data_IF_459838204767
#
_entry.id   IF_459838204767
#
_cell.length_a   1.000
_cell.length_b   1.000
_cell.length_c   1.000
_cell.angle_alpha   90.00
_cell.angle_beta   90.00
_cell.angle_gamma   90.00
#
_symmetry.space_group_name_H-M   'P 1'
#
loop_
_entity.id
_entity.type
_entity.pdbx_description
1 polymer ?
#
# COMPACT_ATOMS: atom_id res chain seq x y z
N UNK A 1 -11.57 -12.37 -10.67
CA UNK A 1 -10.93 -10.98 -10.84
C UNK A 1 -11.00 -10.43 -12.29
N UNK A 2 -11.39 -11.04 -13.15
CA UNK A 2 -11.74 -10.14 -14.92
C UNK A 2 -13.23 -8.95 -14.03
N UNK A 3 -13.95 -9.57 -13.53
CA UNK A 3 -14.87 -8.89 -13.74
C UNK A 3 -15.61 -8.04 -12.50
N UNK A 4 -14.46 -7.91 -11.42
CA UNK A 4 -14.74 -6.93 -10.86
C UNK A 4 -14.11 -5.70 -10.97
N UNK A 5 -12.75 -5.90 -12.03
CA UNK A 5 -11.95 -4.81 -12.22
C UNK A 5 -13.17 -4.00 -13.78
N UNK A 6 -13.84 -4.60 -14.36
CA UNK A 6 -14.91 -3.83 -15.33
C UNK A 6 -15.91 -2.61 -14.62
N UNK A 7 -16.18 -3.09 -13.82
CA UNK A 7 -17.55 -2.77 -12.64
C UNK A 7 -16.44 -1.18 -11.95
N UNK A 8 -15.39 -1.46 -11.56
CA UNK A 8 -14.92 -0.16 -10.82
C UNK A 8 -14.05 0.70 -12.02
N UNK A 9 -13.92 0.23 -13.07
CA UNK A 9 -13.58 1.26 -14.34
C UNK A 9 -15.00 1.98 -14.59
N UNK A 10 -16.14 1.30 -15.18
CA UNK A 10 -16.98 2.08 -15.01
C UNK A 10 -17.94 3.07 -13.86
N UNK A 11 -17.09 2.51 -12.85
CA UNK A 11 -17.56 3.80 -11.76
C UNK A 11 -16.64 4.38 -11.76
N UNK A 12 -15.37 4.67 -12.05
CA UNK A 12 -14.32 5.60 -11.97
C UNK A 12 -14.54 6.57 -13.41
N UNK A 13 -14.86 6.20 -14.48
CA UNK A 13 -15.74 6.71 -15.74
C UNK A 13 -16.39 7.67 -15.29
N UNK A 14 -17.47 7.30 -15.29
CA UNK A 14 -18.70 7.90 -14.35
C UNK A 14 -18.30 9.14 -14.02
N UNK A 15 -17.60 9.02 -12.55
CA UNK A 15 -17.02 9.95 -11.78
C UNK A 15 -16.33 11.27 -12.85
N UNK A 16 -15.51 10.96 -12.94
CA UNK A 16 -14.49 12.11 -14.38
C UNK A 16 -15.59 12.91 -15.56
N UNK A 17 -16.75 12.23 -15.63
CA UNK A 17 -18.38 12.76 -16.13
C UNK A 17 -18.78 13.54 -15.89
N UNK A 18 -19.36 13.35 -14.79
CA UNK A 18 -19.77 14.11 -13.80
C UNK A 18 -19.27 15.46 -13.57
N UNK A 19 -18.18 16.29 -13.79
CA UNK A 19 -17.73 17.29 -13.86
C UNK A 19 -17.53 18.74 -14.88
N UNK A 20 -18.15 18.01 -15.99
CA UNK A 20 -18.02 18.89 -17.13
C UNK A 20 -19.09 19.36 -17.81
N UNK A 21 -20.24 19.49 -17.26
CA UNK A 21 -21.89 19.62 -17.18
C UNK A 21 -21.87 20.96 -16.99
N UNK A 22 -22.69 21.79 -18.22
CA UNK A 22 -22.89 23.23 -17.87
C UNK A 22 -23.85 23.42 -16.70
N UNK A 23 -23.64 24.71 -16.23
CA UNK A 23 -24.37 25.08 -14.54
C UNK A 23 -24.73 26.35 -14.96
N UNK A 24 -26.43 26.73 -14.56
CA UNK A 24 -27.15 27.57 -14.17
C UNK A 24 -25.93 28.39 -13.70
N UNK A 25 -25.87 29.37 -13.97
CA UNK A 25 -24.44 31.22 -13.29
C UNK A 25 -23.23 30.68 -14.03
N UNK A 26 -23.24 29.42 -14.73
CA UNK A 26 -21.79 29.87 -15.67
C UNK A 26 -21.96 30.46 -16.43
N UNK A 27 -20.27 31.21 -16.58
CA UNK A 27 -20.64 32.40 -17.80
C UNK A 27 -20.40 31.79 -18.91
N UNK A 28 -21.00 32.85 -20.24
CA UNK A 28 -21.40 32.49 -21.38
C UNK A 28 -19.90 31.61 -22.41
N UNK A 29 -18.84 32.47 -22.27
CA UNK A 29 -18.02 31.67 -22.75
C UNK A 29 -16.95 30.45 -22.04
N UNK A 30 -17.32 30.05 -20.95
CA UNK A 30 -17.27 28.64 -20.45
C UNK A 30 -18.00 27.92 -20.57
N UNK A 31 -19.54 28.20 -21.32
CA UNK A 31 -20.74 27.37 -21.66
C UNK A 31 -20.03 26.97 -23.17
N UNK A 32 -19.83 28.23 -24.12
CA UNK A 32 -19.50 28.11 -25.50
C UNK A 32 -18.40 27.26 -25.41
N UNK A 33 -16.91 27.38 -24.51
CA UNK A 33 -16.04 26.54 -24.21
C UNK A 33 -16.57 24.93 -23.95
N UNK A 34 -17.32 24.67 -23.12
CA UNK A 34 -18.42 23.36 -22.52
C UNK A 34 -18.59 22.76 -23.88
N UNK A 35 -19.50 23.15 -24.52
CA UNK A 35 -20.19 22.70 -26.03
C UNK A 35 -18.89 22.71 -27.16
N UNK A 36 -18.01 23.39 -27.20
CA UNK A 36 -16.99 23.20 -28.32
C UNK A 36 -16.00 22.45 -27.78
N UNK A 37 -15.91 21.66 -26.74
CA UNK A 37 -15.37 20.90 -26.42
C UNK A 37 -15.88 19.46 -26.38
N UNK A 38 -17.09 19.23 -25.80
CA UNK A 38 -18.70 18.30 -26.18
C UNK A 38 -18.69 17.66 -27.86
N UNK A 39 -18.31 18.88 -28.47
CA UNK A 39 -18.47 18.32 -30.14
C UNK A 39 -16.88 17.74 -30.44
N UNK A 40 -15.83 18.41 -30.03
CA UNK A 40 -14.75 17.86 -30.30
C UNK A 40 -14.41 16.30 -29.79
N UNK A 41 -14.98 16.04 -28.33
CA UNK A 41 -15.06 15.02 -27.94
C UNK A 41 -15.67 13.60 -28.92
N UNK A 42 -17.38 13.76 -29.02
CA UNK A 42 -18.18 13.30 -29.95
C UNK A 42 -17.37 13.03 -31.33
N UNK A 43 -16.73 13.55 -32.00
CA UNK A 43 -16.10 13.64 -33.34
C UNK A 43 -15.00 12.36 -33.13
N UNK A 44 -13.75 12.40 -31.84
CA UNK A 44 -13.25 12.11 -31.46
C UNK A 44 -13.63 10.26 -31.18
N UNK A 45 -14.37 10.33 -30.90
CA UNK A 45 -15.02 8.93 -30.19
C UNK A 45 -15.81 8.03 -30.42
N UNK A 46 -16.72 8.61 -31.81
CA UNK A 46 -17.71 8.46 -32.86
C UNK A 46 -17.51 7.92 -34.19
N UNK A 47 -16.70 9.21 -34.91
CA UNK A 47 -16.03 9.31 -35.96
C UNK A 47 -17.41 9.89 -37.03
N UNK A 48 -16.91 10.05 -38.03
CA UNK A 48 -17.64 11.15 -38.73
C UNK A 48 -19.36 10.90 -39.45
N UNK A 49 -19.78 9.16 -38.81
CA UNK A 49 -20.90 9.01 -39.31
C UNK A 49 -21.78 8.14 -38.50
N UNK A 50 -22.43 8.41 -37.23
CA UNK A 50 -23.46 8.31 -36.52
C UNK A 50 -24.02 9.33 -36.29
N UNK A 51 -23.38 10.48 -35.56
CA UNK A 51 -24.22 11.29 -35.28
C UNK A 51 -23.98 12.97 -35.95
N UNK A 52 -24.48 13.49 -36.41
CA UNK A 52 -23.90 14.62 -36.87
C UNK A 52 -24.73 15.56 -35.94
N UNK A 53 -23.25 16.85 -35.94
CA UNK A 53 -23.64 18.13 -35.03
C UNK A 53 -22.85 18.85 -35.18
N UNK A 54 -23.30 20.25 -35.00
CA UNK A 54 -23.33 21.62 -35.61
C UNK A 54 -23.83 22.47 -34.16
N UNK A 55 -22.61 23.37 -34.11
CA UNK A 55 -22.63 24.42 -33.13
C UNK A 55 -22.96 25.91 -33.94
N UNK A 56 -23.67 26.76 -33.47
CA UNK A 56 -23.54 28.55 -33.15
C UNK A 56 -24.08 29.02 -32.49
N UNK A 57 -23.10 30.32 -32.41
CA UNK A 57 -22.83 31.55 -31.11
C UNK A 57 -23.41 32.62 -31.59
N UNK A 58 -24.98 32.75 -30.84
CA UNK A 58 -25.56 33.87 -31.10
C UNK A 58 -25.00 35.62 -30.10
N UNK A 59 -24.65 36.27 -30.66
CA UNK A 59 -24.66 38.01 -30.35
C UNK A 59 -25.57 38.51 -30.60
N UNK A 60 -25.93 38.88 -28.94
CA UNK A 60 -27.06 40.58 -28.52
C UNK A 60 -25.47 41.72 -27.74
N UNK A 61 -25.88 42.41 -28.31
CA UNK A 61 -25.58 44.05 -27.94
C UNK A 61 -23.66 43.77 -27.55
N UNK A 62 -22.83 42.75 -28.39
CA UNK A 62 -21.46 42.73 -27.83
C UNK A 62 -21.18 41.62 -26.90
N UNK A 63 -22.63 41.24 -26.48
CA UNK A 63 -22.44 39.77 -25.60
C UNK A 63 -22.93 38.09 -26.12
N UNK A 64 -22.32 37.48 -25.89
CA UNK A 64 -23.09 35.83 -26.08
C UNK A 64 -24.47 36.24 -25.48
N UNK A 65 -25.83 36.30 -26.22
CA UNK A 65 -26.92 36.02 -26.08
C UNK A 65 -27.30 34.57 -25.55
N UNK A 66 -26.83 33.47 -26.62
CA UNK A 66 -27.32 32.07 -26.90
C UNK A 66 -25.90 31.29 -27.42
N UNK A 67 -25.52 29.97 -27.00
CA UNK A 67 -25.10 28.93 -27.29
C UNK A 67 -25.78 27.79 -28.16
N UNK A 68 -26.00 27.50 -28.94
CA UNK A 68 -26.61 26.70 -29.73
C UNK A 68 -26.45 25.33 -30.30
N UNK A 69 -26.70 24.01 -29.62
CA UNK A 69 -26.06 22.80 -30.27
C UNK A 69 -27.09 21.75 -31.49
N UNK A 70 -27.03 21.64 -32.17
CA UNK A 70 -27.67 21.17 -33.47
C UNK A 70 -27.14 19.60 -33.29
N UNK A 71 -28.19 18.27 -33.04
CA UNK A 71 -27.51 17.15 -32.73
C UNK A 71 -29.09 16.21 -33.76
N UNK A 72 -28.20 15.19 -35.10
CA UNK A 72 -29.15 14.91 -35.53
C UNK A 72 -29.00 12.89 -35.19
N UNK A 73 -29.68 12.62 -35.33
CA UNK A 73 -29.83 10.83 -35.36
C UNK A 73 -29.24 10.00 -33.42
N UNK A 74 -29.25 11.32 -32.58
CA UNK A 74 -28.96 10.72 -31.23
C UNK A 74 -29.79 9.76 -30.63
N UNK A 75 -29.11 8.31 -30.39
CA UNK A 75 -29.91 7.12 -29.29
C UNK A 75 -30.56 7.82 -28.11
N UNK A 76 -31.48 8.16 -28.09
CA UNK A 76 -31.97 8.56 -26.91
C UNK A 76 -32.50 7.74 -25.66
N UNK A 77 -32.17 7.48 -25.16
CA UNK A 77 -32.80 5.90 -24.51
C UNK A 77 -34.05 6.27 -23.38
N UNK A 78 -34.64 7.40 -23.29
CA UNK A 78 -35.75 7.78 -22.89
C UNK A 78 -36.78 7.88 -23.53
N UNK A 79 -36.86 7.35 -25.05
CA UNK A 79 -37.58 7.56 -26.05
C UNK A 79 -37.41 6.54 -26.85
N UNK A 80 -36.09 5.59 -26.57
CA UNK A 80 -35.94 4.13 -27.23
C UNK A 80 -36.09 4.54 -28.55
N UNK A 81 -35.61 5.92 -29.62
CA UNK A 81 -35.71 5.55 -30.60
C UNK A 81 -34.17 6.77 -30.77
N UNK A 82 -33.44 6.45 -32.01
CA UNK A 82 -32.88 8.07 -32.30
C UNK A 82 -33.75 9.39 -32.88
N UNK A 83 -33.09 10.32 -31.98
CA UNK A 83 -34.30 11.59 -32.38
C UNK A 83 -32.77 12.89 -32.82
N UNK A 84 -33.30 13.84 -33.35
CA UNK A 84 -33.02 14.86 -34.03
C UNK A 84 -33.49 16.34 -33.04
N UNK A 85 -32.76 17.06 -32.43
CA UNK A 85 -33.20 18.18 -31.52
C UNK A 85 -31.89 19.02 -31.54
N UNK A 86 -32.23 20.52 -31.41
CA UNK A 86 -31.44 21.57 -31.13
C UNK A 86 -31.40 21.69 -29.48
N UNK A 87 -29.79 21.66 -28.76
CA UNK A 87 -30.10 22.56 -27.46
C UNK A 87 -29.97 23.85 -27.32
N UNK A 88 -30.40 25.13 -27.14
CA UNK A 88 -30.00 26.71 -26.77
C UNK A 88 -29.99 26.77 -25.27
N UNK A 89 -28.56 26.67 -24.83
CA UNK A 89 -28.27 27.48 -23.65
C UNK A 89 -28.39 29.14 -23.72
N UNK A 90 -29.17 29.57 -23.27
CA UNK A 90 -29.74 30.79 -23.49
C UNK A 90 -28.85 31.41 -22.08
N UNK A 91 -28.27 32.89 -22.53
CA UNK A 91 -27.45 34.04 -21.40
C UNK A 91 -28.77 35.05 -21.32
N UNK A 92 -28.37 35.54 -19.93
CA UNK A 92 -28.87 36.77 -19.65
C UNK A 92 -27.75 36.81 -18.35
N UNK A 93 -27.43 38.48 -18.77
CA UNK A 93 -26.50 39.45 -18.11
C UNK A 93 -25.20 38.23 -17.80
N UNK A 94 -24.65 37.65 -19.25
CA UNK A 94 -23.76 37.45 -19.52
C UNK A 94 -23.44 35.71 -19.01
N UNK A 95 -24.37 34.94 -18.21
CA UNK A 95 -24.48 33.94 -17.80
C UNK A 95 -25.68 33.12 -18.28
N UNK A 96 -25.63 31.40 -18.00
CA UNK A 96 -26.68 30.34 -18.32
C UNK A 96 -27.56 30.61 -17.68
N UNK A 97 -28.68 30.96 -18.44
CA UNK A 97 -29.95 31.07 -17.10
C UNK A 97 -30.94 30.43 -17.65
N UNK A 98 -30.72 29.92 -18.53
CA UNK A 98 -32.16 28.53 -19.29
C UNK A 98 -31.61 27.65 -20.18
N UNK A 99 -31.63 26.34 -20.61
CA UNK A 99 -31.75 25.47 -21.22
C UNK A 99 -32.87 25.16 -22.26
N UNK A 100 -32.99 25.25 -23.46
CA UNK A 100 -34.31 24.63 -24.05
C UNK A 100 -33.54 23.92 -25.41
N UNK A 101 -34.33 22.78 -24.82
CA UNK A 101 -34.42 21.26 -25.89
C UNK A 101 -35.30 21.48 -27.02
N UNK A 102 -35.26 21.87 -27.62
CA UNK A 102 -36.26 21.50 -29.48
C UNK A 102 -36.08 20.04 -29.86
N UNK A 103 -37.20 19.45 -29.92
CA UNK A 103 -37.17 18.36 -30.98
C UNK A 103 -37.87 18.48 -32.14
N UNK A 104 -37.08 18.27 -33.19
CA UNK A 104 -37.63 18.06 -34.63
C UNK A 104 -38.94 17.03 -35.19
N UNK A 105 -38.73 15.84 -34.58
CA UNK A 105 -39.18 14.67 -34.74
C UNK A 105 -40.37 13.58 -33.58
N UNK A 106 -40.36 14.65 -32.81
CA UNK A 106 -41.38 14.06 -30.87
C UNK A 106 -41.71 14.86 -30.76
N UNK A 107 -43.12 14.48 -30.74
CA UNK A 107 -44.34 15.59 -30.10
C UNK A 107 -44.39 15.33 -28.88
N UNK A 108 -45.07 16.78 -28.40
CA UNK A 108 -45.25 17.17 -26.92
C UNK A 108 -45.89 16.00 -25.84
N UNK A 109 -47.00 15.08 -26.29
CA UNK A 109 -47.42 14.04 -25.69
C UNK A 109 -46.32 12.82 -25.38
N UNK A 110 -45.42 12.60 -26.76
CA UNK A 110 -44.46 11.72 -26.40
C UNK A 110 -43.27 12.23 -25.39
N UNK A 111 -42.81 13.54 -25.56
CA UNK A 111 -41.81 13.98 -24.88
C UNK A 111 -42.75 13.92 -22.85
N UNK A 112 -43.67 14.19 -23.15
CA UNK A 112 -44.38 14.30 -21.21
C UNK A 112 -44.55 13.01 -21.19
N UNK A 113 -44.71 11.74 -22.25
CA UNK A 113 -45.29 10.64 -21.57
C UNK A 113 -43.67 9.81 -21.45
N UNK A 114 -42.21 10.41 -21.39
CA UNK A 114 -41.17 10.00 -21.13
C UNK A 114 -40.60 10.49 -20.22
N UNK A 115 -41.00 11.75 -20.10
CA UNK A 115 -40.56 12.72 -18.62
C UNK A 115 -41.19 12.28 -17.51
N UNK A 116 -42.75 11.85 -17.70
CA UNK A 116 -43.34 11.23 -16.52
C UNK A 116 -42.98 10.14 -16.26
N UNK A 117 -42.47 8.99 -16.95
CA UNK A 117 -41.99 7.78 -16.52
C UNK A 117 -40.25 8.12 -15.52
N UNK A 118 -39.24 9.11 -16.18
CA UNK A 118 -38.10 9.19 -15.72
C UNK A 118 -38.57 10.24 -14.26
N UNK A 119 -39.17 11.20 -13.79
CA UNK A 119 -39.61 12.12 -13.14
C UNK A 119 -40.77 11.96 -12.56
N UNK A 120 -41.18 10.70 -12.24
CA UNK A 120 -42.56 10.17 -11.06
C UNK A 120 -42.38 10.78 -10.10
N UNK A 121 -41.57 10.50 -9.14
CA UNK A 121 -41.59 10.51 -7.82
C UNK A 121 -41.31 12.57 -7.77
N UNK A 122 -40.92 13.35 -8.37
CA UNK A 122 -40.63 15.00 -8.43
C UNK A 122 -41.41 15.70 -9.51
N UNK A 123 -42.25 15.25 -9.77
CA UNK A 123 -42.97 15.75 -10.81
C UNK A 123 -44.15 16.73 -9.91
N UNK A 124 -44.06 18.17 -10.06
CA UNK A 124 -45.14 19.02 -9.72
C UNK A 124 -46.39 19.62 -10.57
N UNK A 125 -47.35 19.03 -10.80
CA UNK A 125 -48.05 19.33 -11.81
C UNK A 125 -47.68 19.57 -13.21
N UNK A 126 -47.28 20.69 -13.76
CA UNK A 126 -46.61 20.89 -15.39
C UNK A 126 -44.99 20.89 -15.20
N UNK A 127 -44.11 20.57 -14.11
CA UNK A 127 -42.82 21.15 -13.86
C UNK A 127 -42.02 19.64 -13.61
N UNK A 128 -41.24 19.60 -13.76
CA UNK A 128 -40.49 18.36 -13.53
C UNK A 128 -39.39 18.20 -12.89
N UNK A 129 -39.01 18.21 -11.49
CA UNK A 129 -37.68 19.15 -10.65
C UNK A 129 -36.94 17.47 -10.93
N UNK A 130 -35.35 17.98 -10.95
CA UNK A 130 -34.42 17.46 -10.74
C UNK A 130 -34.59 16.58 -8.82
N UNK A 131 -33.58 15.65 -7.99
CA UNK A 131 -34.01 14.89 -7.46
C UNK A 131 -33.46 16.21 -5.92
N UNK A 132 -32.75 17.58 -6.42
CA UNK A 132 -32.72 18.43 -4.96
C UNK A 132 -33.70 19.63 -5.44
N UNK A 133 -34.17 19.71 -6.58
CA UNK A 133 -35.13 20.78 -6.67
C UNK A 133 -34.23 22.10 -6.99
N UNK A 134 -33.23 21.97 -7.51
CA UNK A 134 -32.54 23.04 -7.93
C UNK A 134 -32.69 23.95 -9.06
N UNK A 135 -33.26 23.25 -10.13
CA UNK A 135 -34.10 22.90 -11.66
C UNK A 135 -35.07 22.06 -11.96
N UNK A 136 -35.81 22.69 -12.42
CA UNK A 136 -37.22 22.41 -13.35
C UNK A 136 -36.97 22.48 -14.42
N UNK A 137 -38.06 21.17 -14.80
CA UNK A 137 -37.88 21.26 -16.76
C UNK A 137 -39.69 21.63 -16.88
N UNK A 138 -39.90 22.36 -17.86
CA UNK A 138 -41.14 22.70 -18.38
C UNK A 138 -41.20 22.07 -19.69
N UNK A 139 -42.32 21.15 -20.20
CA UNK A 139 -42.67 20.64 -21.69
C UNK A 139 -43.75 21.34 -22.03
N UNK A 140 -43.72 22.37 -23.39
CA UNK A 140 -44.85 23.27 -24.42
C UNK A 140 -44.05 22.78 -25.65
N UNK A 141 -45.50 23.31 -26.50
CA UNK A 141 -45.14 23.33 -28.34
C UNK A 141 -44.92 24.71 -28.10
N UNK A 142 -43.06 24.83 -28.68
CA UNK A 142 -42.64 26.30 -29.31
C UNK A 142 -43.11 27.01 -30.05
N UNK A 143 -43.06 28.26 -30.20
CA UNK A 143 -43.61 29.15 -31.26
C UNK A 143 -43.56 28.29 -32.82
N UNK A 144 -41.95 27.75 -32.59
CA UNK A 144 -41.88 27.19 -34.27
C UNK A 144 -42.51 25.74 -34.22
N UNK A 145 -43.50 25.61 -33.23
CA UNK A 145 -44.12 24.31 -33.67
C UNK A 145 -43.68 22.76 -33.60
N UNK A 146 -42.43 23.23 -32.95
CA UNK A 146 -41.25 21.77 -32.14
C UNK A 146 -41.38 21.85 -30.41
N UNK A 147 -41.93 20.41 -30.22
CA UNK A 147 -42.23 19.80 -28.39
C UNK A 147 -40.57 20.60 -28.37
N UNK A 148 -40.76 21.62 -27.30
CA UNK A 148 -39.56 21.79 -26.36
C UNK A 148 -39.53 21.64 -24.79
N UNK A 149 -38.54 21.40 -23.96
CA UNK A 149 -38.18 20.97 -23.03
C UNK A 149 -37.20 22.61 -22.21
N UNK A 150 -37.61 23.13 -21.70
CA UNK A 150 -36.98 24.31 -21.19
C UNK A 150 -36.66 24.07 -19.63
N UNK A 151 -35.46 23.65 -19.54
CA UNK A 151 -35.33 23.90 -18.16
C UNK A 151 -34.45 25.00 -17.61
N UNK A 152 -34.77 25.79 -16.07
CA UNK A 152 -34.54 26.57 -15.45
C UNK A 152 -33.99 26.67 -14.21
N UNK A 153 -33.50 27.12 -13.85
CA UNK A 153 -32.99 26.99 -12.22
C UNK A 153 -34.65 27.75 -11.38
N UNK A 154 -34.44 26.53 -10.08
CA UNK A 154 -35.88 26.86 -9.59
C UNK A 154 -35.48 28.12 -8.72
N UNK A 155 -37.16 28.96 -8.72
CA UNK A 155 -37.08 30.21 -8.28
C UNK A 155 -38.14 30.21 -7.86
N UNK A 156 -38.69 30.04 -6.64
CA UNK A 156 -40.25 29.96 -6.18
C UNK A 156 -40.92 31.49 -6.85
N UNK A 157 -40.49 32.64 -6.87
CA UNK A 157 -41.16 33.36 -7.51
C UNK A 157 -42.08 33.20 -8.67
N UNK A 158 -41.02 32.01 -9.86
CA UNK A 158 -41.95 31.74 -10.80
C UNK A 158 -42.80 30.94 -11.20
N UNK A 159 -43.35 30.23 -9.90
CA UNK A 159 -45.03 29.28 -9.30
C UNK A 159 -46.07 29.81 -8.92
N UNK A 160 -46.95 29.15 -9.18
CA UNK A 160 -48.66 29.68 -8.90
C UNK A 160 -48.46 29.77 -7.39
N UNK A 161 -49.09 29.99 -6.71
CA UNK A 161 -49.23 29.68 -5.26
C UNK A 161 -49.12 28.44 -4.52
N UNK A 162 -50.18 27.89 -5.57
CA UNK A 162 -50.25 26.19 -5.19
C UNK A 162 -49.06 25.28 -5.45
N UNK A 163 -48.68 25.61 -6.57
CA UNK A 163 -47.15 24.59 -6.53
C UNK A 163 -46.07 25.29 -5.52
N UNK A 164 -45.90 26.64 -5.31
CA UNK A 164 -44.46 27.36 -4.15
C UNK A 164 -44.37 26.37 -3.66
N UNK A 165 -45.34 25.95 -2.15
CA UNK A 165 -45.54 25.86 -1.22
C UNK A 165 -45.26 24.49 -1.06
N UNK A 166 -45.53 23.67 -2.27
CA UNK A 166 -45.16 21.96 -2.35
C UNK A 166 -43.25 22.06 -2.66
N UNK A 167 -43.49 23.11 -3.80
CA UNK A 167 -42.07 22.90 -4.30
C UNK A 167 -40.89 23.12 -2.92
N UNK A 168 -41.00 24.76 -2.38
CA UNK A 168 -40.37 24.50 -0.87
C UNK A 168 -39.99 23.74 -0.20
N UNK A 169 -41.16 22.86 0.46
CA UNK A 169 -41.44 21.47 0.99
C UNK A 169 -40.15 20.76 0.89
N UNK A 170 -40.70 20.68 -0.44
CA UNK A 170 -39.24 19.64 -1.20
C UNK A 170 -38.26 19.90 -1.25
N UNK A 171 -37.94 21.16 -1.57
CA UNK A 171 -36.72 21.43 -1.67
C UNK A 171 -35.94 21.27 -0.14
N UNK A 172 -36.64 21.67 1.10
CA UNK A 172 -36.40 21.27 2.15
C UNK A 172 -36.06 20.08 2.46
N UNK A 173 -37.10 19.36 2.19
CA UNK A 173 -36.51 17.84 2.10
C UNK A 173 -35.44 17.16 1.65
N UNK A 174 -35.44 17.71 0.16
CA UNK A 174 -34.28 17.37 0.03
C UNK A 174 -32.84 17.71 0.19
N UNK A 175 -33.19 18.91 0.68
CA UNK A 175 -31.12 19.41 1.55
C UNK A 175 -31.53 19.15 2.54
N UNK A 176 -32.31 18.16 3.55
CA UNK A 176 -32.28 17.23 4.31
C UNK A 176 -31.30 16.25 4.99
N UNK A 177 -32.37 15.06 3.30
CA UNK A 177 -31.90 13.96 2.74
C UNK A 177 -29.96 13.89 2.23
N UNK A 178 -29.74 14.87 1.68
CA UNK A 178 -28.31 15.35 0.97
C UNK A 178 -27.25 15.52 2.10
N UNK A 179 -27.53 16.23 3.33
CA UNK A 179 -27.19 16.72 3.94
C UNK A 179 -26.62 15.50 5.04
N UNK A 180 -27.70 14.69 5.63
CA UNK A 180 -27.49 13.06 5.81
C UNK A 180 -26.85 12.31 5.47
N UNK A 181 -26.90 12.43 3.62
CA UNK A 181 -26.35 11.40 2.79
C UNK A 181 -24.63 11.68 2.80
N UNK A 182 -24.40 12.85 3.13
CA UNK A 182 -23.01 13.13 2.80
C UNK A 182 -22.43 12.55 4.07
N UNK A 183 -23.14 13.30 5.47
CA UNK A 183 -22.30 12.76 6.37
C UNK A 183 -22.20 11.32 6.90
N UNK A 184 -23.39 10.37 6.57
CA UNK A 184 -23.36 9.34 6.58
C UNK A 184 -21.90 8.83 5.48
N UNK A 185 -21.99 9.33 4.31
CA UNK A 185 -20.64 9.13 3.47
C UNK A 185 -19.35 9.15 4.11
N UNK A 186 -19.18 10.29 4.95
CA UNK A 186 -18.06 11.05 5.92
C UNK A 186 -18.08 9.79 6.69
N UNK A 187 -18.91 9.46 7.59
CA UNK A 187 -18.39 8.51 8.78
C UNK A 187 -17.72 7.43 8.08
N UNK A 188 -18.60 6.47 6.99
CA UNK A 188 -18.26 5.71 6.54
C UNK A 188 -16.52 5.61 5.76
N UNK A 189 -16.22 7.19 5.22
CA UNK A 189 -15.13 6.94 4.88
C UNK A 189 -13.93 7.06 5.64
N UNK A 190 -14.45 7.71 6.92
CA UNK A 190 -13.52 7.83 8.44
C UNK A 190 -13.28 6.32 8.99
N UNK A 191 -14.54 5.29 8.50
CA UNK A 191 -14.44 4.07 9.64
C UNK A 191 -13.41 3.07 8.84
N UNK A 192 -13.61 3.17 7.47
CA UNK A 192 -12.70 2.75 6.53
C UNK A 192 -11.20 2.97 6.36
N UNK A 193 -10.75 4.14 6.59
CA UNK A 193 -9.70 4.86 7.29
C UNK A 193 -8.92 4.40 8.40
N UNK A 194 -9.85 4.52 9.36
CA UNK A 194 -9.30 3.61 10.96
C UNK A 194 -9.01 2.23 10.39
N UNK A 195 -10.22 1.60 9.97
CA UNK A 195 -10.02 -0.38 9.36
C UNK A 195 -8.47 -0.42 8.65
N UNK A 196 -8.61 0.45 7.80
CA UNK A 196 -7.40 0.21 6.90
C UNK A 196 -5.93 0.99 7.36
N UNK A 197 -5.96 1.59 8.80
CA UNK A 197 -5.07 2.01 9.67
C UNK A 197 -4.58 0.80 10.07
N UNK A 198 -5.67 0.33 11.33
CA UNK A 198 -5.77 -0.96 12.02
C UNK A 198 -5.03 -2.04 11.26
N UNK A 199 -5.15 -2.28 10.18
CA UNK A 199 -5.14 -3.39 9.18
C UNK A 199 -3.45 -3.57 9.44
N UNK A 200 -2.68 -2.28 8.54
CA UNK A 200 -1.62 -1.86 8.24
C UNK A 200 -0.36 -2.00 9.40
N UNK A 201 -1.05 -1.69 10.39
CA UNK A 201 -0.63 -1.25 11.67
C UNK A 201 -0.45 -2.85 12.84
N UNK A 202 -1.39 -3.70 12.42
CA UNK A 202 -1.23 -4.78 12.69
C UNK A 202 0.12 -5.75 13.09
N UNK A 203 0.29 -6.79 13.82
CA UNK A 203 1.47 -7.41 13.61
C UNK A 203 1.53 -8.42 13.45
N UNK A 204 1.72 -9.01 11.79
CA UNK A 204 1.93 -10.66 11.22
C UNK A 204 2.56 -11.48 11.61
N UNK A 205 1.88 -12.90 11.93
CA UNK A 205 3.60 -13.43 12.21
C UNK A 205 4.17 -14.07 11.10
N UNK A 206 5.50 -13.63 11.06
CA UNK A 206 6.00 -14.09 9.55
C UNK A 206 6.44 -15.26 8.91
N UNK A 207 6.29 -15.65 10.39
CA UNK A 207 6.43 -17.91 10.11
C UNK A 207 5.21 -18.37 8.98
N UNK A 208 3.71 -17.52 9.86
CA UNK A 208 2.47 -17.84 9.33
C UNK A 208 2.43 -17.89 7.90
N UNK A 209 2.52 -16.54 8.21
CA UNK A 209 1.78 -15.51 6.69
C UNK A 209 2.93 -15.68 5.35
N UNK A 210 3.78 -15.99 5.83
CA UNK A 210 5.08 -15.87 4.66
C UNK A 210 6.34 -16.65 4.57
N UNK A 211 6.67 -17.98 5.00
CA UNK A 211 7.23 -19.19 5.65
C UNK A 211 8.24 -19.04 4.84
N UNK A 212 8.57 -18.61 3.15
CA UNK A 212 9.68 -18.42 2.25
C UNK A 212 10.41 -16.93 2.85
N UNK A 213 10.22 -15.79 3.23
CA UNK A 213 10.89 -14.67 3.76
C UNK A 213 10.54 -14.73 5.21
N UNK A 214 10.07 -15.80 5.98
CA UNK A 214 10.58 -16.00 7.27
C UNK A 214 12.20 -16.74 7.27
N UNK A 215 12.22 -17.97 6.38
CA UNK A 215 13.10 -18.87 6.21
C UNK A 215 14.45 -17.87 5.65
N UNK A 216 14.30 -16.96 4.63
CA UNK A 216 15.41 -15.90 4.40
C UNK A 216 15.67 -14.93 5.35
N UNK A 217 14.68 -14.66 6.34
CA UNK A 217 14.95 -13.66 7.87
C UNK A 217 16.05 -14.95 8.36
N UNK A 218 15.57 -16.11 8.89
CA UNK A 218 16.63 -16.60 9.44
C UNK A 218 17.89 -16.94 8.77
N UNK A 219 18.13 -17.27 7.66
CA UNK A 219 19.33 -17.27 7.09
C UNK A 219 20.36 -16.37 7.04
N UNK A 220 19.35 -15.07 7.23
CA UNK A 220 20.09 -13.76 7.08
C UNK A 220 21.31 -13.57 8.90
N UNK A 221 20.29 -14.16 9.82
CA UNK A 221 20.32 -14.23 11.61
C UNK A 221 21.56 -14.88 11.74
N UNK A 222 21.26 -16.47 10.83
CA UNK A 222 22.48 -17.58 11.09
C UNK A 222 23.64 -17.02 10.92
N UNK A 223 23.75 -16.02 9.66
CA UNK A 223 25.16 -15.63 9.02
C UNK A 223 25.99 -14.58 10.10
N UNK A 224 24.88 -13.99 10.66
CA UNK A 224 25.16 -12.51 12.01
C UNK A 224 25.65 -13.13 12.99
N UNK A 225 24.95 -14.13 13.09
CA UNK A 225 25.39 -15.10 14.87
C UNK A 225 26.66 -15.19 14.41
N UNK A 226 26.79 -16.29 13.24
CA UNK A 226 27.97 -16.03 13.41
C UNK A 226 29.16 -15.86 12.99
N UNK A 227 29.03 -14.64 12.47
CA UNK A 227 29.90 -13.70 12.24
C UNK A 227 30.26 -12.89 13.46
N UNK A 228 29.15 -12.59 14.27
CA UNK A 228 29.63 -12.05 15.30
C UNK A 228 30.40 -12.70 16.66
N UNK A 229 30.21 -14.29 16.68
CA UNK A 229 30.85 -15.02 17.88
C UNK A 229 32.33 -15.40 16.74
N UNK A 230 32.50 -15.25 15.49
CA UNK A 230 33.90 -15.22 14.94
C UNK A 230 34.81 -13.90 15.51
N UNK A 231 33.55 -12.42 15.19
CA UNK A 231 34.18 -11.37 15.44
C UNK A 231 34.63 -11.39 16.60
N UNK A 232 34.15 -11.74 17.65
CA UNK A 232 34.56 -11.21 19.24
C UNK A 232 35.42 -12.80 19.70
N UNK A 233 35.49 -13.44 18.79
CA UNK A 233 36.39 -14.77 18.89
C UNK A 233 38.05 -14.19 18.79
N UNK A 234 38.65 -14.66 20.08
CA UNK A 234 40.44 -13.99 19.84
C UNK A 234 41.18 -14.93 18.81
N UNK A 235 42.02 -14.30 18.19
CA UNK A 235 43.18 -15.35 17.53
C UNK A 235 43.88 -16.27 17.91
N UNK A 236 43.92 -17.33 16.95
CA UNK A 236 44.50 -18.26 17.14
C UNK A 236 46.26 -18.44 18.11
N UNK A 237 46.32 -16.97 17.57
CA UNK A 237 47.83 -17.09 18.74
C UNK A 237 47.46 -16.24 19.70
N UNK A 238 46.38 -15.66 20.09
CA UNK A 238 46.18 -15.40 21.49
C UNK A 238 45.63 -16.48 22.25
N UNK A 239 44.69 -17.47 21.85
CA UNK A 239 44.56 -18.70 22.44
C UNK A 239 45.63 -19.40 22.43
N UNK A 240 46.64 -19.19 21.81
CA UNK A 240 48.32 -20.31 22.55
C UNK A 240 48.72 -19.50 23.47
N UNK A 241 48.72 -18.59 23.95
CA UNK A 241 49.54 -17.64 24.58
C UNK A 241 49.02 -17.03 26.06
N UNK A 242 47.58 -18.08 25.83
CA UNK A 242 47.31 -17.92 27.14
C UNK A 242 45.96 -16.58 27.57
N UNK A 243 45.33 -16.03 26.75
CA UNK A 243 44.36 -15.15 26.98
C UNK A 243 44.00 -15.11 27.91
N UNK A 244 42.92 -13.64 28.46
CA UNK A 244 42.91 -13.78 29.99
C UNK A 244 41.66 -14.46 30.06
N UNK A 245 40.78 -14.93 28.98
CA UNK A 245 39.65 -15.75 29.22
C UNK A 245 39.57 -17.40 28.85
N UNK A 246 41.17 -17.96 28.19
CA UNK A 246 41.10 -18.83 27.17
C UNK A 246 42.04 -20.05 27.89
N UNK A 247 42.01 -20.21 29.49
CA UNK A 247 42.91 -21.04 29.96
C UNK A 247 42.77 -23.12 29.46
N UNK A 248 41.75 -23.20 28.78
CA UNK A 248 41.78 -23.94 27.99
C UNK A 248 42.24 -24.24 26.61
N UNK A 249 42.78 -23.03 25.89
CA UNK A 249 43.01 -23.22 24.67
C UNK A 249 41.76 -23.34 23.44
N UNK A 250 40.46 -22.83 24.20
CA UNK A 250 39.27 -22.02 22.84
C UNK A 250 38.52 -21.36 24.15
N UNK A 251 37.60 -20.62 23.33
CA UNK A 251 36.76 -20.24 23.76
C UNK A 251 35.38 -21.16 23.26
N UNK A 252 34.24 -20.93 23.79
CA UNK A 252 33.02 -21.16 23.91
C UNK A 252 31.60 -20.32 24.00
N UNK A 253 30.80 -20.06 23.08
CA UNK A 253 29.68 -20.12 23.66
C UNK A 253 28.13 -21.00 23.25
N UNK A 254 27.71 -21.15 24.12
CA UNK A 254 26.74 -22.13 24.70
C UNK A 254 25.32 -21.17 25.06
N UNK A 255 24.68 -20.85 24.10
CA UNK A 255 23.53 -20.07 25.04
C UNK A 255 22.21 -20.84 23.99
N UNK A 256 20.98 -21.14 24.81
CA UNK A 256 19.37 -21.03 24.25
C UNK A 256 18.92 -19.97 24.57
N UNK A 257 18.09 -19.29 23.77
CA UNK A 257 16.82 -17.78 24.04
C UNK A 257 15.74 -18.48 23.46
N UNK A 258 14.63 -17.63 24.26
CA UNK A 258 13.51 -16.98 23.36
C UNK A 258 13.65 -16.07 23.27
N UNK A 259 13.62 -15.63 21.76
CA UNK A 259 13.29 -14.31 21.35
C UNK A 259 12.19 -13.52 20.22
N UNK A 260 11.85 -12.68 20.34
CA UNK A 260 10.59 -12.12 19.75
C UNK A 260 10.75 -10.69 19.12
N UNK A 261 11.08 -11.21 17.33
CA UNK A 261 11.44 -9.67 16.87
C UNK A 261 10.13 -9.03 16.39
N UNK A 262 9.73 -7.94 16.54
CA UNK A 262 9.15 -6.96 15.94
C UNK A 262 8.95 -6.14 15.45
N UNK A 263 8.38 -5.72 14.33
CA UNK A 263 8.04 -4.56 14.03
C UNK A 263 7.84 -3.23 14.67
N UNK A 264 7.98 -2.29 14.81
CA UNK A 264 7.34 -0.75 15.75
C UNK A 264 7.23 0.30 14.34
N UNK A 265 6.21 0.64 14.15
CA UNK A 265 5.73 1.43 13.49
C UNK A 265 6.35 3.50 13.98
N UNK A 266 7.12 3.99 14.12
CA UNK A 266 7.06 5.32 14.35
C UNK A 266 7.00 6.58 13.50
N UNK A 267 6.38 6.06 12.46
CA UNK A 267 6.09 7.17 11.40
C UNK A 267 5.19 8.41 11.75
N UNK A 268 5.64 9.39 11.59
CA UNK A 268 4.51 10.62 11.71
C UNK A 268 4.20 11.07 10.33
N UNK A 269 2.69 11.45 10.15
CA UNK A 269 2.07 12.07 8.89
C UNK A 269 2.66 13.42 9.05
N UNK A 270 2.64 13.94 8.08
CA UNK A 270 2.82 15.09 7.23
C UNK A 270 1.90 15.95 7.93
N UNK A 271 2.63 16.68 8.76
CA UNK A 271 1.04 18.08 9.22
C UNK A 271 1.42 19.75 8.76
N UNK A 272 0.44 20.19 8.36
CA UNK A 272 0.26 21.45 8.38
C UNK A 272 0.57 21.73 9.05
N UNK A 273 1.14 23.66 10.50
CA UNK A 273 1.10 23.94 11.40
C UNK A 273 0.99 25.45 10.72
N UNK A 274 -0.05 26.40 10.43
CA UNK A 274 -0.59 27.44 9.90
C UNK A 274 0.84 27.97 8.42
N UNK A 275 1.29 28.48 7.97
CA UNK A 275 2.05 28.81 7.13
C UNK A 275 3.93 27.32 7.05
N UNK A 276 3.72 26.20 7.60
CA UNK A 276 4.92 25.47 7.88
C UNK A 276 4.40 24.31 7.69
N UNK A 277 5.06 23.12 6.50
CA UNK A 277 4.85 21.94 6.54
C UNK A 277 5.50 21.33 7.37
N UNK A 278 5.49 20.04 7.97
CA UNK A 278 6.40 19.37 9.00
C UNK A 278 6.58 18.21 8.48
N UNK A 279 7.31 17.87 7.37
CA UNK A 279 7.43 16.60 6.86
C UNK A 279 7.31 15.36 7.78
N UNK A 280 6.27 14.29 7.11
CA UNK A 280 6.46 13.41 7.79
C UNK A 280 7.60 12.04 7.59
N UNK A 281 7.75 11.42 8.28
CA UNK A 281 8.55 9.88 8.37
C UNK A 281 8.21 9.01 8.13
N UNK A 282 8.84 7.98 7.78
CA UNK A 282 8.22 6.51 7.23
C UNK A 282 9.30 5.43 8.23
N UNK A 283 9.55 5.38 9.62
CA UNK A 283 10.09 5.12 10.45
C UNK A 283 10.31 3.75 11.35
N UNK A 284 10.25 2.98 10.78
CA UNK A 284 9.93 1.56 10.48
C UNK A 284 10.90 0.53 11.31
N UNK A 285 11.22 -0.03 11.94
CA UNK A 285 12.17 -0.47 13.32
C UNK A 285 11.91 -1.82 13.54
N UNK A 286 12.71 -2.85 13.77
CA UNK A 286 12.56 -3.80 14.33
C UNK A 286 13.09 -3.98 15.45
N UNK A 287 12.47 -4.02 16.44
CA UNK A 287 13.04 -4.30 18.07
C UNK A 287 12.63 -5.52 18.47
N UNK A 288 13.84 -6.12 19.09
CA UNK A 288 13.85 -7.45 20.15
C UNK A 288 13.97 -7.41 21.03
N UNK A 289 13.07 -8.63 21.89
CA UNK A 289 13.27 -8.78 22.82
C UNK A 289 13.09 -10.23 22.90
N UNK A 290 13.19 -10.66 24.16
CA UNK A 290 13.21 -12.04 24.44
C UNK A 290 14.35 -12.58 26.72
N UNK A 291 14.70 -13.69 26.14
CA UNK A 291 15.02 -14.04 27.50
C UNK A 291 15.92 -15.25 27.15
N UNK A 292 17.19 -15.14 28.11
CA UNK A 292 18.09 -16.23 28.01
C UNK A 292 17.55 -17.40 29.22
N UNK A 293 17.22 -18.84 28.26
CA UNK A 293 16.91 -19.79 28.73
C UNK A 293 18.20 -20.62 29.64
N UNK A 294 19.07 -20.52 28.53
CA UNK A 294 20.21 -21.57 29.35
C UNK A 294 21.57 -20.57 28.63
N UNK A 295 22.75 -20.69 29.18
CA UNK A 295 24.23 -20.17 29.00
C UNK A 295 24.66 -19.18 30.09
N UNK A 296 25.57 -18.53 29.08
CA UNK A 296 26.27 -17.11 29.95
C UNK A 296 25.93 -15.57 29.56
N UNK A 297 24.81 -15.67 28.35
CA UNK A 297 24.36 -14.14 27.80
C UNK A 297 23.68 -13.45 28.50
N UNK A 298 23.10 -13.07 29.59
CA UNK A 298 22.28 -12.83 30.24
C UNK A 298 21.51 -11.70 29.60
N UNK A 299 22.57 -10.95 29.19
CA UNK A 299 22.38 -9.52 28.73
C UNK A 299 21.46 -9.55 26.95
N UNK A 300 21.85 -11.32 26.73
CA UNK A 300 21.35 -11.46 25.15
C UNK A 300 22.51 -10.40 24.27
N UNK A 301 23.63 -10.26 24.18
CA UNK A 301 24.27 -9.38 23.57
C UNK A 301 24.59 -10.06 22.24
N UNK A 302 24.74 -11.01 21.93
CA UNK A 302 24.41 -11.64 20.84
C UNK A 302 23.48 -11.83 20.37
N UNK A 303 22.17 -11.69 20.46
CA UNK A 303 21.13 -11.59 19.91
C UNK A 303 20.93 -10.08 19.60
N UNK A 304 20.82 -9.32 20.28
CA UNK A 304 21.04 -7.70 20.31
C UNK A 304 21.74 -7.34 19.23
N UNK A 305 22.88 -7.60 19.03
CA UNK A 305 24.01 -6.97 18.01
C UNK A 305 24.04 -7.93 16.56
N UNK A 306 23.44 -8.97 16.27
CA UNK A 306 23.24 -9.82 15.63
C UNK A 306 21.97 -10.02 14.63
N UNK A 307 20.88 -9.09 15.38
CA UNK A 307 19.53 -8.79 14.82
C UNK A 307 19.70 -7.92 13.17
N UNK A 308 18.68 -8.64 12.85
CA UNK A 308 18.10 -7.86 11.45
C UNK A 308 17.20 -7.51 11.52
N UNK A 309 16.88 -6.07 10.35
CA UNK A 309 15.36 -6.13 10.00
C UNK A 309 14.37 -7.40 9.53
N UNK A 310 13.74 -6.91 10.07
CA UNK A 310 12.54 -7.97 9.82
C UNK A 310 11.88 -7.04 8.68
N UNK A 311 11.00 -8.19 7.28
CA UNK A 311 10.72 -8.03 6.50
C UNK A 311 9.57 -7.68 6.66
N UNK A 312 8.51 -6.58 5.74
CA UNK A 312 7.06 -6.47 5.65
C UNK A 312 6.97 -7.58 4.64
N UNK A 313 5.46 -7.81 4.81
CA UNK A 313 4.87 -8.83 3.53
C UNK A 313 3.34 -7.92 3.46
N UNK A 314 3.17 -8.57 2.25
CA UNK A 314 2.11 -7.81 1.16
C UNK A 314 1.15 -8.95 1.69
N UNK A 315 -0.31 -8.61 2.49
CA UNK A 315 -1.41 -9.32 2.53
C UNK A 315 -2.54 -8.39 1.83
N UNK A 316 -3.55 -9.28 0.82
CA UNK A 316 -4.55 -8.31 -0.01
C UNK A 316 -4.28 -6.93 -0.53
N UNK A 317 -3.02 -6.53 -1.31
CA UNK A 317 -2.58 -5.65 -1.90
C UNK A 317 -1.84 -4.88 -0.87
N UNK A 318 -1.90 -5.22 0.48
CA UNK A 318 -1.56 -3.58 1.31
C UNK A 318 0.04 -4.27 1.88
N UNK A 319 0.94 -3.50 1.96
CA UNK A 319 1.98 -4.23 3.43
C UNK A 319 1.33 -3.84 4.85
N UNK A 320 2.30 -4.51 5.61
CA UNK A 320 1.58 -5.03 6.87
C UNK A 320 2.81 -5.16 7.81
N UNK A 321 2.96 -4.77 8.72
CA UNK A 321 4.04 -4.46 10.24
C UNK A 321 4.01 -6.57 10.39
N UNK A 322 5.33 -6.36 10.70
CA UNK A 322 5.28 -8.45 10.50
C UNK A 322 6.25 -8.02 11.91
N UNK A 323 6.02 -9.73 12.88
CA UNK A 323 6.78 -10.21 14.28
C UNK A 323 7.38 -11.98 13.84
N UNK A 324 8.34 -12.02 14.41
CA UNK A 324 8.95 -13.33 14.60
C UNK A 324 9.27 -14.12 15.30
N UNK A 325 8.62 -15.18 16.26
CA UNK A 325 9.16 -15.60 17.23
C UNK A 325 10.24 -16.78 16.89
N UNK A 326 11.07 -17.15 17.79
CA UNK A 326 12.28 -18.37 17.51
C UNK A 326 12.37 -18.60 19.14
N UNK A 327 11.48 -19.92 19.22
CA UNK A 327 11.47 -20.39 20.51
C UNK A 327 13.17 -21.42 20.53
N UNK A 328 13.35 -21.14 21.66
CA UNK A 328 14.67 -22.03 21.90
C UNK A 328 15.55 -22.43 21.23
N UNK A 329 15.86 -21.18 20.57
CA UNK A 329 17.10 -20.79 19.56
C UNK A 329 18.20 -21.03 20.02
N UNK A 330 19.12 -22.16 19.49
CA UNK A 330 20.40 -22.42 20.19
C UNK A 330 21.31 -22.10 19.46
N UNK A 331 22.45 -21.11 20.26
CA UNK A 331 23.63 -20.35 19.99
C UNK A 331 24.86 -21.07 20.41
N UNK A 332 25.29 -22.48 19.63
CA UNK A 332 26.64 -23.40 19.74
C UNK A 332 28.01 -22.61 18.88
N UNK A 333 28.99 -22.55 19.66
CA UNK A 333 30.18 -21.85 19.07
C UNK A 333 31.22 -22.11 19.38
N UNK A 334 32.20 -22.98 18.96
CA UNK A 334 33.52 -22.97 19.74
C UNK A 334 34.89 -22.92 18.92
N UNK A 335 35.53 -22.25 19.38
CA UNK A 335 36.74 -21.97 18.78
C UNK A 335 37.89 -22.19 19.12
N UNK A 336 38.65 -23.27 19.24
CA UNK A 336 39.69 -23.65 19.50
C UNK A 336 41.44 -23.83 18.65
N UNK A 337 42.33 -24.12 19.57
CA UNK A 337 43.67 -24.66 19.34
C UNK A 337 44.06 -26.02 20.02
N UNK A 338 44.42 -26.92 19.85
CA UNK A 338 45.13 -28.48 20.28
C UNK A 338 46.32 -28.89 19.63
N UNK A 339 46.99 -29.50 20.22
CA UNK A 339 48.23 -30.41 19.80
C UNK A 339 47.85 -31.74 19.73
N UNK A 340 47.48 -32.66 19.00
CA UNK A 340 47.05 -33.93 18.47
C UNK A 340 48.69 -34.83 17.94
N UNK A 341 48.59 -35.94 18.71
CA UNK A 341 49.65 -36.96 18.39
C UNK A 341 48.89 -37.91 17.61
N UNK A 342 49.23 -38.59 16.75
CA UNK A 342 47.99 -39.50 15.70
C UNK A 342 48.99 -40.98 15.54
N UNK A 343 49.12 -42.01 15.99
CA UNK A 343 49.63 -42.89 15.76
C UNK A 343 49.09 -44.68 15.79
N UNK A 344 49.60 -45.44 15.72
CA UNK A 344 48.61 -46.89 15.65
C UNK A 344 47.45 -47.16 16.69
N UNK A 345 47.41 -46.29 17.68
CA UNK A 345 46.47 -46.78 18.41
C UNK A 345 45.32 -45.34 18.62
N UNK A 346 44.83 -44.70 17.44
CA UNK A 346 44.63 -43.61 17.52
C UNK A 346 45.09 -41.94 17.84
N UNK A 347 44.21 -41.24 18.47
CA UNK A 347 44.33 -39.75 18.16
C UNK A 347 44.71 -39.52 19.89
N UNK A 348 45.46 -39.14 20.42
CA UNK A 348 45.84 -38.67 21.60
C UNK A 348 45.81 -36.87 21.65
N UNK A 349 45.31 -36.37 22.73
CA UNK A 349 45.32 -34.77 22.58
C UNK A 349 46.33 -34.71 23.52
N UNK A 350 47.86 -33.92 23.22
CA UNK A 350 48.91 -33.57 24.49
C UNK A 350 48.64 -32.73 25.08
N UNK A 351 47.92 -31.17 24.41
CA UNK A 351 48.13 -29.68 24.82
C UNK A 351 47.05 -29.19 24.62
N UNK A 352 45.90 -28.46 25.58
CA UNK A 352 45.18 -27.93 25.06
C UNK A 352 43.97 -28.61 24.77
N UNK A 353 43.54 -29.85 25.71
CA UNK A 353 42.50 -30.81 24.80
C UNK A 353 41.02 -30.02 24.39
N UNK A 354 41.02 -30.16 23.78
CA UNK A 354 39.22 -30.09 23.50
C UNK A 354 38.24 -29.92 23.84
N UNK A 355 37.00 -30.11 23.98
CA UNK A 355 35.79 -29.99 24.70
C UNK A 355 35.77 -31.73 24.56
N UNK A 356 34.95 -32.28 24.97
CA UNK A 356 34.31 -33.41 25.01
C UNK A 356 33.91 -33.71 23.63
N UNK A 357 32.88 -32.69 23.49
CA UNK A 357 31.96 -33.21 22.04
C UNK A 357 32.77 -32.29 20.70
N UNK A 358 33.64 -32.18 20.94
CA UNK A 358 34.64 -31.74 19.65
C UNK A 358 35.31 -32.80 20.00
N UNK A 359 35.99 -33.57 19.68
CA UNK A 359 36.80 -34.49 20.46
C UNK A 359 36.80 -35.10 18.85
N UNK A 360 35.50 -36.07 18.65
CA UNK A 360 35.28 -37.06 17.64
C UNK A 360 35.58 -36.18 16.17
N UNK A 361 35.16 -35.05 15.95
CA UNK A 361 35.38 -33.92 14.67
C UNK A 361 36.99 -33.78 14.08
N UNK A 362 37.36 -33.54 15.53
CA UNK A 362 38.71 -33.65 15.11
C UNK A 362 39.66 -34.93 15.10
N UNK A 363 39.57 -35.73 15.73
CA UNK A 363 39.54 -37.63 15.48
C UNK A 363 39.28 -37.79 13.89
N UNK A 364 38.31 -37.52 13.50
CA UNK A 364 37.47 -37.97 12.25
C UNK A 364 38.49 -37.58 11.29
N UNK A 365 38.65 -35.96 11.42
CA UNK A 365 40.02 -35.34 10.63
C UNK A 365 41.04 -36.22 10.20
N UNK A 366 41.89 -36.49 11.76
CA UNK A 366 42.87 -36.95 11.93
C UNK A 366 43.43 -38.45 12.04
N UNK A 367 42.30 -39.34 11.69
CA UNK A 367 42.39 -40.90 11.81
C UNK A 367 43.13 -41.40 10.97
N UNK A 368 43.59 -41.10 9.82
CA UNK A 368 44.85 -41.57 8.82
C UNK A 368 46.22 -41.27 8.94
N UNK A 369 46.16 -40.04 9.98
CA UNK A 369 47.64 -39.28 9.63
C UNK A 369 48.46 -39.63 10.76
N UNK A 370 50.00 -39.53 10.59
CA UNK A 370 50.76 -39.94 11.55
C UNK A 370 51.55 -38.72 12.22
N UNK A 371 51.73 -38.76 13.62
CA UNK A 371 52.70 -37.89 13.38
C UNK A 371 51.92 -36.96 14.46
N UNK A 372 52.39 -35.51 14.64
CA UNK A 372 52.39 -34.58 15.87
C UNK A 372 51.72 -33.47 15.13
N UNK A 373 50.57 -32.74 15.78
CA UNK A 373 49.89 -31.77 14.88
C UNK A 373 49.47 -30.95 15.41
N UNK A 374 49.35 -29.54 15.21
CA UNK A 374 48.51 -28.70 15.55
C UNK A 374 47.05 -28.31 14.91
N UNK A 375 46.20 -28.14 15.42
CA UNK A 375 45.17 -28.11 15.11
C UNK A 375 44.35 -27.02 15.27
N UNK A 376 43.70 -26.25 14.01
CA UNK A 376 42.82 -25.18 14.44
C UNK A 376 41.62 -25.22 14.26
N UNK A 377 40.66 -25.52 15.08
CA UNK A 377 39.20 -25.79 14.81
C UNK A 377 38.05 -24.42 15.06
N UNK A 378 37.20 -24.77 14.26
CA UNK A 378 36.18 -23.99 14.39
C UNK A 378 34.30 -24.83 14.23
N UNK A 379 33.54 -25.14 15.25
CA UNK A 379 32.90 -26.17 15.05
C UNK A 379 31.32 -25.26 16.20
N UNK A 380 30.13 -25.56 15.37
CA UNK A 380 29.14 -24.12 15.59
C UNK A 380 27.86 -25.01 15.21
N UNK A 381 26.68 -24.83 15.99
CA UNK A 381 25.37 -24.93 15.86
C UNK A 381 25.00 -24.11 16.17
N UNK A 382 24.12 -23.35 14.78
CA UNK A 382 23.33 -22.06 15.08
C UNK A 382 21.79 -22.37 14.55
N UNK A 383 20.85 -22.04 15.01
CA UNK A 383 19.49 -22.41 14.52
C UNK A 383 19.48 -23.58 13.91
N UNK A 384 20.13 -24.61 14.15
CA UNK A 384 20.14 -26.13 13.64
C UNK A 384 20.94 -26.59 12.77
N UNK A 385 21.95 -25.20 12.41
CA UNK A 385 22.53 -25.39 10.74
C UNK A 385 24.04 -25.66 11.63
N UNK A 386 24.58 -26.95 11.52
CA UNK A 386 26.09 -27.10 11.61
C UNK A 386 27.32 -26.42 10.14
N UNK A 387 28.45 -25.89 11.33
CA UNK A 387 29.49 -25.34 10.69
C UNK A 387 30.57 -26.10 11.34
N UNK A 388 31.73 -26.67 10.34
CA UNK A 388 32.44 -27.32 10.88
C UNK A 388 33.89 -26.58 10.25
N UNK A 389 35.03 -26.39 10.80
CA UNK A 389 36.45 -25.69 9.79
C UNK A 389 37.19 -26.18 10.65
N UNK A 390 37.77 -27.54 10.03
CA UNK A 390 38.99 -27.97 10.98
C UNK A 390 40.27 -27.64 10.26
N UNK A 391 41.37 -27.12 10.67
CA UNK A 391 42.83 -27.29 9.95
C UNK A 391 43.91 -27.90 10.79
N UNK A 392 45.25 -28.35 9.92
CA UNK A 392 46.22 -28.99 11.00
C UNK A 392 47.41 -29.10 10.11
N UNK A 393 48.35 -28.83 10.80
CA UNK A 393 49.70 -28.86 10.16
C UNK A 393 50.33 -29.27 10.90
N UNK A 394 52.11 -29.92 10.51
CA UNK A 394 52.21 -31.01 11.30
C UNK A 394 53.18 -30.03 12.45
N UNK A 395 53.26 -30.20 13.76
CA UNK A 395 53.82 -29.86 14.68
C UNK A 395 55.24 -30.32 14.50
N UNK A 396 55.66 -29.28 13.59
CA UNK A 396 57.26 -28.93 13.39
C UNK A 396 57.90 -28.04 14.75
N UNK A 397 58.64 -28.67 15.50
CA UNK A 397 59.21 -27.69 16.47
C UNK A 397 59.74 -26.62 16.15
N UNK A 398 59.28 -25.80 15.49
CA UNK A 398 59.78 -24.88 14.85
C UNK A 398 59.91 -23.59 16.05
N UNK A 399 60.70 -23.27 16.77
CA UNK A 399 60.48 -22.39 18.29
C UNK A 399 60.32 -22.94 19.56
N UNK A 400 61.61 -23.45 20.22
CA UNK A 400 61.15 -23.12 21.82
C UNK A 400 61.30 -24.27 22.80
N UNK A 401 61.37 -25.69 22.52
CA UNK A 401 61.93 -26.74 23.26
C UNK A 401 63.10 -26.39 23.38
N UNK A 402 64.05 -24.93 23.55
CA UNK A 402 65.62 -24.74 23.25
C UNK A 402 65.50 -23.77 24.12
N UNK A 403 64.27 -23.26 25.55
CA UNK A 403 64.58 -22.69 26.22
C UNK A 403 64.79 -23.40 27.78
N UNK A 404 64.22 -24.52 28.10
CA UNK A 404 64.26 -24.97 29.28
C UNK A 404 65.53 -25.88 29.91
N UNK A 405 66.55 -26.61 28.78
CA UNK A 405 68.08 -27.48 29.20
C UNK A 405 68.75 -26.06 29.54
N UNK A 406 68.64 -24.71 29.33
CA UNK A 406 69.62 -23.87 29.92
C UNK A 406 69.21 -23.32 30.81
N UNK A 407 68.54 -24.21 32.09
CA UNK A 407 68.49 -23.52 33.27
C UNK A 407 68.60 -24.77 34.40
N UNK A 408 70.22 -25.59 34.12
CA UNK A 408 70.03 -26.99 34.62
C UNK A 408 71.61 -27.48 34.46
N UNK A 409 72.11 -26.35 34.08
CA UNK A 409 73.80 -26.88 34.25
C UNK A 409 74.49 -25.62 34.97
#
# INVERSE_FOLDING_TARGET
MKKAIILTIHLLCMVNFYSKAQKFGDAAEKVKFLVQMHMQESYDWQGPHSVREDYKVVMANGSISEVILQQENVPEMFLRRPISFRTRYVMNAGVLSRVLKEYFDVSVSDLMRSFKANYNGNKINDYYFNDDYSAYTKIYLGSNQLATAETKTTKLSDFPPSVRETVKKSMNEAKSRITLQQENERITQAQREVEDYNFRHTRYDLGEYDTTMFNRFLNVLKKNFLNYCRGNAPEYKDLWYGYKGASNGFISYNNVYNVLYEMEDNSRETEQRGNVIIAGSNDIRTVVSGQLLSGTDNDMKIVRTSSVPLPMITLYGKKVLTKAQIDSMRIFFVKGITIAKCGKKGVEFTKLPPQENIKPYIEGVLAEKKGRFIVRYEVANILNENFTSITFKPYIALFGEYQEEYKGR
#
